data_IF_594339852309
#
_entry.id   IF_594339852309
#
_cell.length_a   1.000
_cell.length_b   1.000
_cell.length_c   1.000
_cell.angle_alpha   90.00
_cell.angle_beta   90.00
_cell.angle_gamma   90.00
#
_symmetry.space_group_name_H-M   'P 1'
#
loop_
_entity.id
_entity.type
_entity.pdbx_description
1 polymer ?
#
# COMPACT_ATOMS: atom_id res chain seq x y z
N UNK A 1 58.48 25.73 26.52
CA UNK A 1 57.21 26.00 27.87
C UNK A 1 56.48 25.18 26.71
N UNK A 2 56.34 23.65 26.58
CA UNK A 2 55.23 23.14 25.71
C UNK A 2 54.33 22.79 26.46
N UNK A 3 53.18 23.26 26.48
CA UNK A 3 52.02 22.74 27.21
C UNK A 3 51.24 21.51 26.22
N UNK A 4 51.43 20.78 26.95
CA UNK A 4 50.49 19.50 26.31
C UNK A 4 48.66 19.56 26.46
N UNK A 5 48.40 20.37 27.47
CA UNK A 5 46.84 20.27 26.97
C UNK A 5 46.58 21.56 26.05
N UNK A 6 47.43 22.46 25.90
CA UNK A 6 47.32 23.28 24.64
C UNK A 6 47.54 22.41 22.85
N UNK A 7 48.29 21.79 22.91
CA UNK A 7 48.50 20.31 21.97
C UNK A 7 46.74 19.71 21.64
N UNK A 8 46.40 19.42 22.89
CA UNK A 8 44.92 18.46 22.68
C UNK A 8 43.82 19.47 22.60
N UNK A 9 43.96 21.01 22.86
CA UNK A 9 43.23 21.89 21.92
C UNK A 9 42.99 22.49 21.05
N UNK A 10 43.89 21.90 20.48
CA UNK A 10 43.90 22.36 18.68
C UNK A 10 44.32 20.86 18.08
N UNK A 11 44.39 19.98 17.93
CA UNK A 11 44.18 18.71 17.57
C UNK A 11 42.96 18.57 16.70
N UNK A 12 42.66 19.85 15.71
CA UNK A 12 41.68 19.22 14.79
C UNK A 12 41.59 17.77 14.19
N UNK A 13 40.52 16.90 14.58
CA UNK A 13 41.03 15.43 13.93
C UNK A 13 41.48 15.36 12.75
N UNK A 14 42.31 14.63 12.04
CA UNK A 14 42.89 14.55 11.12
C UNK A 14 41.84 14.07 9.86
N UNK A 15 41.38 14.98 9.19
CA UNK A 15 40.19 15.09 8.63
C UNK A 15 40.21 14.05 7.23
N UNK A 16 40.61 12.71 7.79
CA UNK A 16 41.09 11.54 6.75
C UNK A 16 40.05 11.91 5.50
N UNK A 17 40.35 11.82 4.28
CA UNK A 17 39.56 11.64 3.27
C UNK A 17 38.61 10.38 3.14
N UNK A 18 37.58 10.10 3.29
CA UNK A 18 36.85 8.65 2.92
C UNK A 18 36.73 8.43 1.39
N UNK A 19 37.32 7.84 1.12
CA UNK A 19 36.92 7.53 0.06
C UNK A 19 35.55 7.16 -0.94
N UNK A 20 35.31 7.09 -2.24
CA UNK A 20 33.47 6.93 -2.19
C UNK A 20 33.01 5.91 -1.74
N UNK A 21 33.64 4.47 -1.92
CA UNK A 21 33.33 3.60 -1.45
C UNK A 21 32.94 3.35 -0.20
N UNK A 22 34.10 4.31 0.51
CA UNK A 22 33.91 4.43 2.32
C UNK A 22 32.85 4.84 2.72
N UNK A 23 32.58 6.17 2.03
CA UNK A 23 31.27 7.08 2.10
C UNK A 23 29.74 6.52 1.89
N UNK A 24 30.19 5.73 0.80
CA UNK A 24 28.63 5.53 0.20
C UNK A 24 28.14 3.98 0.97
N UNK A 25 29.19 2.82 1.47
CA UNK A 25 28.78 1.91 2.30
C UNK A 25 28.36 2.48 4.11
N UNK A 26 29.24 3.65 4.52
CA UNK A 26 28.52 4.18 5.68
C UNK A 26 27.04 4.66 5.44
N UNK A 27 26.71 5.24 4.39
CA UNK A 27 25.62 6.04 4.00
C UNK A 27 24.35 4.89 3.54
N UNK A 28 24.83 3.49 2.98
CA UNK A 28 23.99 2.47 3.09
C UNK A 28 23.47 1.81 4.40
N UNK A 29 24.62 1.84 5.44
CA UNK A 29 23.87 1.84 6.61
C UNK A 29 23.44 2.78 7.85
N UNK A 30 23.89 3.86 7.50
CA UNK A 30 22.67 4.60 8.42
C UNK A 30 21.46 4.36 7.85
N UNK A 31 20.96 4.62 6.48
CA UNK A 31 19.76 4.23 6.29
C UNK A 31 19.00 3.54 6.08
N UNK A 32 19.61 1.68 5.93
CA UNK A 32 19.33 0.39 6.18
C UNK A 32 19.31 0.69 7.67
N UNK A 33 19.35 0.89 8.21
CA UNK A 33 19.14 1.10 10.13
C UNK A 33 18.24 2.20 10.88
N UNK A 34 18.77 3.31 10.19
CA UNK A 34 17.46 4.20 10.32
C UNK A 34 15.81 3.88 9.86
N UNK A 35 15.76 3.44 8.18
CA UNK A 35 14.54 3.50 7.65
C UNK A 35 14.90 1.80 7.10
N UNK A 36 14.60 1.09 8.39
CA UNK A 36 14.04 -0.54 8.47
C UNK A 36 12.50 -0.85 7.92
N UNK A 37 11.95 -0.21 8.52
CA UNK A 37 10.36 -0.96 8.23
C UNK A 37 9.63 0.70 8.15
N UNK A 38 10.00 1.40 7.00
CA UNK A 38 9.02 2.60 6.72
C UNK A 38 7.40 2.11 5.44
N UNK A 39 6.79 3.87 6.08
CA UNK A 39 5.59 3.25 5.02
C UNK A 39 5.65 4.38 4.45
N UNK A 40 4.75 4.21 3.14
CA UNK A 40 5.61 5.38 2.15
C UNK A 40 4.08 5.66 1.05
N UNK A 41 3.36 6.44 0.44
CA UNK A 41 2.44 6.52 0.12
C UNK A 41 2.65 7.35 -1.63
N UNK A 42 2.55 6.57 -2.45
CA UNK A 42 2.53 8.09 -4.05
C UNK A 42 2.04 6.77 -5.00
N UNK A 43 1.78 7.33 -6.01
CA UNK A 43 1.25 7.10 -7.50
C UNK A 43 2.40 6.14 -7.56
N UNK A 44 2.29 5.13 -8.39
CA UNK A 44 3.05 4.29 -9.70
C UNK A 44 3.48 4.85 -10.79
N UNK A 45 4.63 4.69 -10.98
CA UNK A 45 5.10 5.28 -12.30
C UNK A 45 5.83 4.65 -12.74
N UNK A 46 6.26 4.64 -14.10
CA UNK A 46 7.35 3.28 -14.68
C UNK A 46 7.21 2.20 -14.03
N UNK A 47 6.05 1.56 -13.98
CA UNK A 47 5.92 0.26 -13.76
C UNK A 47 6.56 -0.80 -14.87
N UNK A 48 7.65 -1.65 -14.18
CA UNK A 48 8.57 -2.61 -15.30
C UNK A 48 8.06 -4.28 -14.66
N UNK A 49 8.00 -5.20 -15.29
CA UNK A 49 7.79 -6.41 -14.58
C UNK A 49 9.02 -7.09 -15.43
N UNK A 50 9.89 -7.10 -14.87
CA UNK A 50 11.39 -7.94 -15.57
C UNK A 50 10.81 -9.21 -15.80
N UNK A 51 11.79 -9.91 -16.56
CA UNK A 51 11.41 -11.36 -16.81
C UNK A 51 12.11 -12.30 -16.11
N UNK A 52 13.35 -11.42 -14.95
CA UNK A 52 13.31 -12.31 -14.08
C UNK A 52 12.04 -12.44 -12.86
N UNK A 53 10.96 -12.39 -12.66
CA UNK A 53 10.00 -11.90 -12.42
C UNK A 53 9.96 -11.03 -11.11
N UNK A 54 11.01 -9.74 -11.20
CA UNK A 54 11.14 -8.61 -9.98
C UNK A 54 10.14 -7.73 -10.88
N UNK A 55 10.07 -6.54 -9.46
CA UNK A 55 9.18 -5.34 -10.53
C UNK A 55 10.31 -4.36 -9.36
N UNK A 56 10.00 -3.45 -10.89
CA UNK A 56 10.73 -1.94 -10.60
C UNK A 56 9.58 -0.70 -10.76
N UNK A 57 9.62 0.07 -9.97
CA UNK A 57 8.80 1.07 -10.20
C UNK A 57 8.88 2.56 -9.75
N UNK A 58 8.34 3.41 -9.83
CA UNK A 58 8.88 4.81 -9.19
C UNK A 58 7.73 5.03 -8.38
N UNK A 59 7.40 5.67 -7.11
CA UNK A 59 6.87 6.20 -6.28
C UNK A 59 6.92 7.83 -6.45
N UNK A 60 5.66 8.28 -7.26
CA UNK A 60 5.65 9.72 -6.91
C UNK A 60 4.56 10.58 -6.16
N UNK A 61 5.32 11.16 -5.78
CA UNK A 61 4.06 12.40 -4.59
C UNK A 61 3.77 13.99 -5.46
N UNK A 62 4.09 13.92 -6.42
CA UNK A 62 4.05 15.56 -7.44
C UNK A 62 5.48 16.06 -7.17
N UNK A 63 5.53 15.98 -6.12
CA UNK A 63 6.98 16.92 -5.73
C UNK A 63 8.73 16.02 -5.90
N UNK A 64 8.82 14.53 -5.45
CA UNK A 64 9.55 13.95 -5.30
C UNK A 64 8.66 12.64 -5.41
N UNK A 65 10.08 11.73 -6.31
CA UNK A 65 9.81 10.01 -6.79
C UNK A 65 11.11 9.86 -6.12
N UNK A 66 10.90 8.35 -6.12
CA UNK A 66 12.05 7.41 -5.52
C UNK A 66 11.35 5.99 -6.22
N UNK A 67 12.61 5.50 -6.35
CA UNK A 67 12.62 4.25 -6.80
C UNK A 67 12.08 2.82 -5.87
N UNK A 68 11.59 1.97 -6.28
CA UNK A 68 11.17 0.75 -5.66
C UNK A 68 11.56 -0.25 -6.32
N UNK A 69 11.80 -1.68 -5.78
CA UNK A 69 12.32 -2.78 -5.83
C UNK A 69 11.50 -3.93 -5.48
N UNK A 70 10.41 -4.64 -5.66
CA UNK A 70 9.98 -5.83 -5.48
C UNK A 70 10.37 -7.23 -6.09
N UNK A 71 11.46 -7.51 -4.94
CA UNK A 71 11.59 -9.16 -5.03
C UNK A 71 10.47 -10.08 -5.24
N UNK A 72 11.25 -11.11 -6.62
CA UNK A 72 10.04 -12.35 -6.83
C UNK A 72 9.10 -12.58 -5.65
N UNK A 73 10.19 -13.21 -4.69
CA UNK A 73 9.31 -13.68 -3.83
C UNK A 73 8.30 -13.16 -2.75
N UNK A 74 8.75 -11.63 -2.83
CA UNK A 74 7.73 -10.77 -2.31
C UNK A 74 6.06 -10.50 -3.22
N UNK A 75 6.70 -10.79 -4.55
CA UNK A 75 5.36 -10.21 -5.76
C UNK A 75 4.78 -11.50 -5.51
N UNK A 76 4.85 -12.10 -5.11
CA UNK A 76 3.45 -13.64 -5.04
C UNK A 76 2.56 -13.41 -3.77
N UNK A 77 3.36 -12.57 -3.05
CA UNK A 77 2.16 -12.90 -1.16
C UNK A 77 1.62 -11.28 -1.66
N UNK A 78 1.72 -10.20 -3.14
CA UNK A 78 0.78 -9.51 -3.30
C UNK A 78 -0.03 -9.83 -4.09
N UNK A 79 -1.26 -10.19 -3.74
CA UNK A 79 -2.62 -10.05 -4.61
C UNK A 79 -2.91 -9.20 -5.27
N UNK A 80 -2.76 -7.95 -5.92
CA UNK A 80 -2.75 -7.29 -6.76
C UNK A 80 -1.27 -6.87 -7.72
N UNK A 81 -1.46 -6.57 -8.88
CA UNK A 81 -0.23 -6.34 -9.55
C UNK A 81 -0.59 -4.72 -9.67
N UNK A 82 0.35 -3.78 -9.24
CA UNK A 82 0.24 -2.58 -9.36
C UNK A 82 0.24 -2.28 -11.17
N UNK A 83 0.00 -0.90 -11.06
CA UNK A 83 -0.31 -0.34 -12.50
C UNK A 83 -0.09 1.25 -12.81
N UNK A 84 0.69 1.55 -14.08
CA UNK A 84 0.60 3.42 -13.59
C UNK A 84 -0.29 3.99 -13.41
N UNK A 85 -0.43 5.02 -12.88
CA UNK A 85 -1.33 5.62 -12.21
C UNK A 85 -2.28 5.87 -11.03
N UNK A 86 -1.86 4.36 -10.81
CA UNK A 86 -2.34 4.58 -9.48
C UNK A 86 -1.94 4.58 -7.84
N UNK A 87 -2.94 4.88 -7.04
CA UNK A 87 -1.71 5.49 -6.05
C UNK A 87 -1.67 4.56 -4.50
N UNK A 88 -0.48 4.02 -4.25
CA UNK A 88 -0.46 2.86 -3.48
C UNK A 88 0.44 3.38 -2.13
N UNK A 89 -0.04 2.67 -0.94
CA UNK A 89 1.11 2.86 0.05
C UNK A 89 1.70 1.63 0.39
N UNK A 90 3.33 1.43 0.50
CA UNK A 90 4.15 0.80 0.36
C UNK A 90 5.15 0.43 1.65
N UNK A 91 5.29 -0.50 1.93
CA UNK A 91 5.90 -0.37 3.23
C UNK A 91 7.12 -1.17 2.46
N UNK A 92 8.29 -0.90 3.37
CA UNK A 92 9.64 -1.60 3.20
C UNK A 92 10.99 -0.98 3.79
N UNK A 93 11.63 -1.32 3.41
CA UNK A 93 13.08 -0.70 3.88
C UNK A 93 13.60 0.64 2.49
N UNK A 94 14.20 1.01 3.55
CA UNK A 94 15.77 2.07 2.20
C UNK A 94 16.46 1.20 2.50
N UNK A 95 17.12 1.54 1.31
CA UNK A 95 18.69 0.32 0.37
C UNK A 95 18.91 1.69 -0.17
N UNK A 96 20.06 1.58 -0.29
CA UNK A 96 21.33 2.59 -1.33
C UNK A 96 22.27 1.75 -2.25
N UNK A 97 21.89 1.57 -3.29
CA UNK A 97 22.63 0.86 -4.46
C UNK A 97 24.20 1.70 -4.49
N UNK A 98 25.30 1.44 -4.08
CA UNK A 98 26.54 1.98 -4.24
C UNK A 98 27.00 2.64 -5.61
N UNK A 99 26.49 1.29 -6.48
CA UNK A 99 26.97 1.44 -8.14
C UNK A 99 26.74 2.51 -8.58
N UNK A 100 25.76 3.35 -8.08
CA UNK A 100 25.07 4.60 -8.76
C UNK A 100 24.49 5.84 -7.90
N UNK A 101 24.56 5.43 -6.53
CA UNK A 101 24.36 6.24 -5.54
C UNK A 101 23.21 6.60 -5.57
N UNK A 102 22.32 5.55 -5.48
CA UNK A 102 20.68 6.27 -5.67
C UNK A 102 19.89 5.24 -4.60
N UNK A 103 19.08 5.90 -3.89
CA UNK A 103 18.18 5.38 -2.72
C UNK A 103 17.11 4.26 -3.84
N UNK A 104 17.22 3.75 -3.19
CA UNK A 104 15.96 2.77 -3.41
C UNK A 104 15.18 2.04 -2.36
N UNK A 105 13.55 1.87 -2.32
CA UNK A 105 12.92 1.38 -1.56
C UNK A 105 12.51 -0.46 -1.98
N UNK A 106 13.08 -0.99 -0.99
CA UNK A 106 13.00 -2.73 -1.24
C UNK A 106 11.80 -2.70 -0.44
N UNK A 107 10.66 -3.18 -1.14
CA UNK A 107 9.14 -3.50 -1.07
C UNK A 107 9.21 -4.81 -0.52
N UNK A 108 8.46 -4.57 0.51
CA UNK A 108 7.57 -5.96 1.74
C UNK A 108 5.98 -6.16 1.49
N UNK A 109 5.54 -4.92 1.41
CA UNK A 109 4.17 -4.73 1.23
C UNK A 109 3.86 -3.75 0.36
N UNK A 110 2.28 -4.26 -0.52
CA UNK A 110 2.05 -3.39 -1.26
C UNK A 110 0.19 -3.03 -1.11
N UNK A 111 -0.07 -2.28 -0.88
CA UNK A 111 -1.82 -2.06 -0.33
C UNK A 111 -2.32 -0.82 -1.37
N UNK A 112 -3.24 -0.91 -1.97
CA UNK A 112 -3.80 0.38 -3.21
C UNK A 112 -3.83 1.22 -2.18
N UNK A 113 -3.69 2.84 -2.42
CA UNK A 113 -4.52 3.38 -1.42
C UNK A 113 -5.10 4.95 -2.24
N UNK A 114 -6.00 5.37 -1.66
CA UNK A 114 -6.74 6.61 -1.98
C UNK A 114 -8.45 6.13 -2.47
N UNK A 115 -9.32 7.40 -2.96
CA UNK A 115 -9.98 6.98 -3.65
C UNK A 115 -10.23 5.76 -4.47
N UNK A 116 -9.80 5.71 -5.36
CA UNK A 116 -9.48 4.82 -6.54
C UNK A 116 -9.95 3.48 -6.43
N UNK A 117 -9.18 2.78 -5.06
CA UNK A 117 -9.88 1.54 -4.24
C UNK A 117 -10.98 1.60 -4.10
N UNK A 118 -11.68 2.78 -3.60
CA UNK A 118 -13.04 3.03 -3.03
C UNK A 118 -14.32 2.69 -4.02
N UNK A 119 -13.56 3.44 -5.54
CA UNK A 119 -13.94 3.58 -6.64
C UNK A 119 -14.19 2.42 -7.73
N UNK A 120 -12.86 1.76 -7.73
CA UNK A 120 -12.95 0.77 -8.25
C UNK A 120 -14.11 -0.65 -7.07
N UNK A 121 -13.72 -0.49 -5.66
CA UNK A 121 -14.84 -1.56 -5.52
C UNK A 121 -16.27 -1.22 -5.54
N UNK A 122 -16.79 0.55 -5.74
CA UNK A 122 -17.81 0.62 -5.93
C UNK A 122 -18.28 0.48 -7.24
N UNK A 123 -17.58 1.11 -8.52
CA UNK A 123 -17.54 -0.03 -9.80
C UNK A 123 -18.01 -1.58 -10.19
N UNK A 124 -16.79 -2.06 -9.73
CA UNK A 124 -17.00 -3.77 -9.34
C UNK A 124 -18.73 -4.28 -8.40
N UNK A 125 -18.69 -3.54 -7.76
CA UNK A 125 -20.89 -3.39 -6.85
C UNK A 125 -21.52 -3.10 -7.89
N UNK A 126 -21.17 -2.00 -8.67
CA UNK A 126 -22.41 -1.23 -9.46
C UNK A 126 -22.38 -2.48 -10.67
N UNK A 127 -21.08 -2.97 -11.17
CA UNK A 127 -21.49 -3.50 -12.50
C UNK A 127 -21.85 -5.16 -11.88
N UNK A 128 -21.68 -5.75 -10.72
CA UNK A 128 -22.43 -6.92 -9.68
C UNK A 128 -23.91 -6.59 -10.23
N UNK A 129 -24.29 -5.64 -9.25
CA UNK A 129 -25.65 -5.19 -9.22
C UNK A 129 -26.87 -5.42 -10.63
N UNK A 130 -25.77 -4.32 -11.52
CA UNK A 130 -26.48 -4.44 -13.00
C UNK A 130 -26.52 -5.87 -13.66
N UNK A 131 -25.61 -6.50 -13.72
CA UNK A 131 -25.65 -8.07 -14.07
C UNK A 131 -26.92 -8.70 -13.35
N UNK A 132 -26.99 -8.77 -12.20
CA UNK A 132 -27.45 -9.34 -11.24
C UNK A 132 -29.26 -9.21 -11.54
N UNK A 133 -29.30 -7.75 -12.27
CA UNK A 133 -30.52 -7.54 -13.10
C UNK A 133 -31.76 -7.02 -11.98
N UNK A 134 -31.29 -6.70 -10.93
CA UNK A 134 -31.74 -6.15 -9.70
C UNK A 134 -32.63 -5.17 -10.80
N UNK A 135 -32.40 -4.00 -11.55
CA UNK A 135 -32.69 -2.87 -11.76
C UNK A 135 -33.80 -3.28 -13.25
N UNK A 136 -33.70 -3.74 -13.57
CA UNK A 136 -34.26 -4.67 -14.65
C UNK A 136 -36.43 -4.23 -14.51
N UNK A 137 -36.49 -3.29 -15.36
CA UNK A 137 -37.71 -2.42 -15.25
C UNK A 137 -38.82 -3.25 -15.37
N UNK A 138 -38.66 -4.94 -16.09
CA UNK A 138 -39.36 -6.18 -16.38
C UNK A 138 -39.83 -6.75 -14.82
N UNK A 139 -38.97 -6.45 -13.09
CA UNK A 139 -39.15 -7.25 -12.21
C UNK A 139 -40.15 -5.52 -11.15
N UNK A 140 -39.98 -4.47 -11.91
CA UNK A 140 -40.73 -3.64 -11.14
C UNK A 140 -41.83 -3.84 -10.83
N UNK A 141 -42.44 -4.32 -10.04
CA UNK A 141 -43.85 -4.01 -9.41
C UNK A 141 -44.29 -3.22 -9.14
N UNK A 142 -45.49 -2.60 -9.44
CA UNK A 142 -45.98 -1.19 -9.16
C UNK A 142 -46.21 -1.13 -7.79
N UNK A 143 -45.78 0.13 -7.11
CA UNK A 143 -45.71 0.09 -5.61
C UNK A 143 -47.51 0.29 -4.95
N UNK A 144 -47.51 -0.80 -4.24
CA UNK A 144 -49.25 -0.95 -4.15
C UNK A 144 -49.32 0.61 -3.27
N UNK A 145 -50.92 1.35 -3.32
CA UNK A 145 -50.93 2.57 -3.39
C UNK A 145 -51.69 3.30 -2.13
N UNK A 146 -51.15 1.95 -0.98
CA UNK A 146 -51.70 1.89 0.19
C UNK A 146 -50.54 2.33 1.22
N UNK A 147 -50.37 3.50 1.92
CA UNK A 147 -49.86 3.58 2.93
C UNK A 147 -50.11 2.95 4.05
N UNK A 148 -49.69 1.92 4.94
CA UNK A 148 -49.63 1.26 5.54
C UNK A 148 -48.61 1.96 7.13
N UNK A 149 -49.10 2.71 7.71
CA UNK A 149 -48.47 3.23 8.82
C UNK A 149 -48.95 2.42 9.64
N UNK A 150 -47.04 1.52 9.83
CA UNK A 150 -46.95 0.60 11.06
C UNK A 150 -47.11 1.57 11.91
N UNK A 151 -47.86 1.38 12.85
CA UNK A 151 -47.78 1.73 14.29
C UNK A 151 -46.77 0.31 15.21
N UNK A 152 -45.84 0.70 15.42
CA UNK A 152 -44.92 -0.56 16.32
C UNK A 152 -45.51 -0.98 17.22
N UNK A 153 -45.76 -1.97 17.10
CA UNK A 153 -46.80 -2.79 18.01
C UNK A 153 -45.76 -3.99 18.31
N UNK A 154 -45.22 -4.48 18.98
CA UNK A 154 -44.68 -5.63 19.78
C UNK A 154 -44.78 -6.76 19.16
N UNK A 155 -43.83 -7.75 18.05
CA UNK A 155 -43.69 -8.68 17.28
C UNK A 155 -43.08 -10.05 18.67
N UNK A 156 -44.48 -10.48 19.48
CA UNK A 156 -44.07 -11.43 20.53
C UNK A 156 -43.52 -13.10 19.85
N UNK A 157 -42.83 -13.66 20.68
CA UNK A 157 -42.16 -14.39 20.18
C UNK A 157 -42.43 -15.81 19.85
N UNK A 158 -41.81 -16.47 18.76
CA UNK A 158 -42.12 -17.25 18.34
C UNK A 158 -42.60 -18.37 18.99
N UNK A 159 -43.75 -19.75 19.24
CA UNK A 159 -44.08 -20.74 20.15
C UNK A 159 -43.99 -21.54 19.06
N UNK A 160 -43.36 -22.51 18.97
CA UNK A 160 -43.11 -24.13 18.16
C UNK A 160 -44.89 -24.55 18.77
N UNK A 161 -45.26 -25.38 17.88
CA UNK A 161 -46.43 -26.61 18.04
C UNK A 161 -46.35 -27.09 16.44
N UNK A 162 -45.65 -27.94 15.91
CA UNK A 162 -45.88 -29.66 16.08
C UNK A 162 -46.90 -30.40 15.21
N UNK A 163 -46.41 -31.03 14.27
CA UNK A 163 -46.99 -32.16 13.28
C UNK A 163 -48.32 -32.47 13.65
N UNK A 164 -49.59 -33.11 13.13
CA UNK A 164 -50.19 -34.25 13.13
C UNK A 164 -50.55 -34.68 11.26
N UNK A 165 -51.08 -35.63 11.30
CA UNK A 165 -50.83 -36.56 9.44
C UNK A 165 -52.26 -36.25 9.31
N UNK A 166 -52.09 -37.35 8.24
CA UNK A 166 -53.36 -38.29 7.42
C UNK A 166 -54.31 -37.46 6.93
N UNK A 167 -54.91 -38.15 5.48
CA UNK A 167 -55.15 -39.10 5.21
C UNK A 167 -54.43 -39.39 3.66
#
# INVERSE_FOLDING_TARGET
MDNPLLQTLFEEPERRPLSVSELNAEVRGALERQFSNIWVEGEVVNFVAASSGHWYFNLNDGSAQIKCVCWKGTNFRIRFKPQNGITVRVRGKISFYPARGETQIVVESLEPSGEGALRAAFEQIKASLEREGLFAPELKRPLPFFHVRLRSSQVRPVRRITIFTMS
#
